data_IF_971857403699
#
_entry.id   IF_971857403699
#
_cell.length_a   1.000
_cell.length_b   1.000
_cell.length_c   1.000
_cell.angle_alpha   90.00
_cell.angle_beta   90.00
_cell.angle_gamma   90.00
#
_symmetry.space_group_name_H-M   'P 1'
#
loop_
_entity.id
_entity.type
_entity.pdbx_description
1 polymer ?
#
# COMPACT_ATOMS: atom_id res chain seq x y z
N UNK A 1 -11.44 8.31 4.06
CA UNK A 1 -11.19 6.78 3.80
C UNK A 1 -9.66 6.46 3.87
N UNK A 2 -8.46 6.96 4.33
CA UNK A 2 -7.46 6.82 4.05
C UNK A 2 -6.95 5.89 5.03
N UNK A 3 -7.23 5.87 6.16
CA UNK A 3 -6.97 4.98 7.16
C UNK A 3 -7.06 3.56 7.36
N UNK A 4 -7.68 3.01 5.86
CA UNK A 4 -7.60 1.69 5.10
C UNK A 4 -6.34 0.70 5.32
N UNK A 5 -5.26 1.52 5.00
CA UNK A 5 -3.92 0.80 4.98
C UNK A 5 -3.08 1.31 6.58
N UNK A 6 -3.61 1.60 7.54
CA UNK A 6 -2.65 2.09 8.58
C UNK A 6 -1.54 2.86 7.90
N UNK A 7 -1.24 3.61 6.70
CA UNK A 7 -0.10 4.48 6.11
C UNK A 7 -0.56 5.75 6.80
N UNK A 8 0.56 6.58 7.41
CA UNK A 8 0.61 7.64 8.53
C UNK A 8 1.53 8.49 6.86
N UNK A 9 1.50 9.89 7.03
CA UNK A 9 2.05 10.22 6.28
C UNK A 9 4.19 10.20 6.97
N UNK A 10 4.71 9.35 6.11
CA UNK A 10 6.23 9.14 6.31
C UNK A 10 6.49 7.76 6.53
N UNK A 11 5.62 6.58 6.78
CA UNK A 11 5.44 5.27 7.09
C UNK A 11 5.46 4.69 5.92
N UNK A 12 6.27 3.91 5.24
CA UNK A 12 6.45 2.88 4.63
C UNK A 12 6.19 1.07 4.85
N UNK A 13 5.05 0.43 4.34
CA UNK A 13 4.63 -0.91 4.75
C UNK A 13 4.83 -1.56 3.56
N UNK A 14 5.22 -2.66 3.75
CA UNK A 14 5.45 -4.01 2.40
C UNK A 14 3.83 -4.06 2.35
N UNK A 15 3.33 -4.45 0.76
CA UNK A 15 2.54 -5.27 0.86
C UNK A 15 1.98 -7.11 1.26
N UNK A 16 3.25 -7.86 1.85
CA UNK A 16 3.05 -8.17 2.68
C UNK A 16 2.26 -7.95 3.93
N UNK A 17 3.33 -6.91 4.93
CA UNK A 17 2.67 -6.06 5.75
C UNK A 17 1.88 -5.96 5.65
N UNK A 18 1.22 -4.99 4.63
CA UNK A 18 -0.76 -4.32 4.68
C UNK A 18 -1.63 -5.78 4.42
N UNK A 19 -1.33 -6.72 3.84
CA UNK A 19 -2.01 -8.10 3.62
C UNK A 19 -2.47 -8.70 4.69
N UNK A 20 -1.40 -8.33 5.94
CA UNK A 20 -2.06 -9.81 6.93
C UNK A 20 -2.20 -8.61 8.06
N UNK A 21 -2.17 -7.31 7.96
CA UNK A 21 -2.76 -6.19 8.73
C UNK A 21 -4.55 -5.92 8.06
N UNK A 22 -4.65 -6.29 6.91
CA UNK A 22 -6.04 -5.88 6.17
C UNK A 22 -6.52 -7.54 6.72
N UNK A 23 -6.06 -8.55 6.49
CA UNK A 23 -6.19 -10.12 6.65
C UNK A 23 -6.90 -10.24 4.90
N UNK A 24 -6.46 -9.74 3.99
CA UNK A 24 -7.41 -9.23 2.38
C UNK A 24 -6.18 -10.13 1.71
N UNK A 25 -6.69 -10.93 0.07
CA UNK A 25 -5.98 -11.21 -0.51
C UNK A 25 -4.76 -10.46 -1.38
N UNK A 26 -3.78 -10.97 -1.58
CA UNK A 26 -2.70 -10.16 -2.09
C UNK A 26 -3.58 -9.30 -3.34
N UNK A 27 -3.70 -10.10 -4.04
CA UNK A 27 -4.35 -9.99 -5.42
C UNK A 27 -5.71 -8.69 -5.39
N UNK A 28 -6.57 -8.75 -4.08
CA UNK A 28 -7.38 -7.32 -3.58
C UNK A 28 -6.42 -6.22 -2.94
N UNK A 29 -5.56 -6.68 -2.23
CA UNK A 29 -4.39 -5.33 -2.13
C UNK A 29 -3.71 -4.73 -2.73
N UNK A 30 -3.31 -5.46 -4.32
CA UNK A 30 -2.55 -4.71 -5.34
C UNK A 30 -3.75 -4.08 -6.39
N UNK A 31 -4.91 -4.60 -6.11
CA UNK A 31 -5.56 -3.96 -7.19
C UNK A 31 -6.05 -2.46 -6.42
N UNK A 32 -6.17 -2.54 -5.03
CA UNK A 32 -6.55 -0.91 -4.15
C UNK A 32 -5.05 -0.30 -4.49
N UNK A 33 -4.06 -0.78 -4.36
CA UNK A 33 -2.62 0.40 -4.53
C UNK A 33 -2.91 0.34 -6.30
N UNK A 34 -3.13 -0.17 -6.85
CA UNK A 34 -2.67 0.19 -8.52
C UNK A 34 -4.29 1.65 -8.75
N UNK A 35 -4.89 1.38 -7.50
CA UNK A 35 -6.50 2.27 -8.02
C UNK A 35 -5.81 3.87 -7.06
N UNK A 36 -5.19 3.95 -6.13
CA UNK A 36 -4.58 4.53 -5.63
C UNK A 36 -3.33 5.52 -6.08
N UNK A 37 -2.43 4.46 -6.82
CA UNK A 37 -1.43 5.08 -7.80
C UNK A 37 -2.11 5.80 -8.58
N UNK A 38 -3.02 5.86 -9.38
CA UNK A 38 -3.57 6.23 -10.69
C UNK A 38 -4.09 7.05 -9.96
N UNK A 39 -4.10 7.44 -8.67
CA UNK A 39 -4.99 9.33 -7.77
C UNK A 39 -4.18 9.57 -7.07
N UNK A 40 -2.72 9.37 -7.55
CA UNK A 40 -1.38 10.57 -6.84
C UNK A 40 -1.57 9.96 -5.49
N UNK A 41 -2.36 8.97 -5.02
CA UNK A 41 -2.76 8.89 -3.45
C UNK A 41 -1.50 8.34 -2.47
N UNK A 42 -0.81 7.64 -3.43
CA UNK A 42 0.37 6.27 -2.65
C UNK A 42 1.79 6.29 -3.91
N UNK A 43 3.02 6.18 -3.05
CA UNK A 43 4.10 6.06 -3.66
C UNK A 43 4.63 4.70 -3.75
N UNK A 44 4.60 4.06 -4.81
CA UNK A 44 4.73 2.40 -4.53
C UNK A 44 6.90 2.86 -4.80
N UNK A 45 7.33 1.36 -4.57
CA UNK A 45 8.89 1.55 -4.43
C UNK A 45 9.12 0.26 -4.46
N UNK A 46 9.74 -0.52 -5.46
CA UNK A 46 10.64 -1.94 -5.22
C UNK A 46 11.85 -1.51 -4.62
N UNK A 47 11.92 -3.00 -3.55
CA UNK A 47 13.09 -2.97 -3.00
C UNK A 47 13.17 -4.55 -2.87
N UNK A 48 14.33 -5.07 -3.55
CA UNK A 48 14.63 -6.58 -3.65
C UNK A 48 13.43 -7.11 -4.73
N UNK A 49 12.50 -8.30 -3.92
CA UNK A 49 11.52 -8.52 -4.01
C UNK A 49 10.35 -8.50 -3.24
N UNK A 50 10.28 -7.36 -3.11
CA UNK A 50 9.20 -6.35 -2.03
C UNK A 50 8.46 -5.40 -2.60
N UNK A 51 7.33 -5.08 -2.78
CA UNK A 51 6.46 -3.89 -3.19
C UNK A 51 6.63 -2.99 -1.84
N UNK A 52 6.90 -1.61 -1.64
CA UNK A 52 6.65 -1.03 -0.77
C UNK A 52 5.85 0.08 -0.90
N UNK A 53 4.77 0.29 0.00
CA UNK A 53 3.64 1.94 -0.31
C UNK A 53 4.13 2.45 0.69
N UNK A 54 4.08 4.05 0.52
CA UNK A 54 3.91 5.07 1.38
C UNK A 54 2.34 5.91 0.88
N UNK A 55 1.78 6.61 1.82
CA UNK A 55 0.51 7.85 1.65
C UNK A 55 1.63 8.72 1.13
N UNK A 56 1.05 10.05 0.33
CA UNK A 56 1.52 11.43 0.19
C UNK A 56 0.38 12.29 0.18
N UNK A 57 -0.05 11.92 0.76
CA UNK A 57 -1.51 12.51 1.52
C UNK A 57 -1.71 12.31 2.61
#
# INVERSE_FOLDING_TARGET
>A
MWKIFGLTLKEEKSVTQIKNLLNQNEKVVLMAIGWLSREDKVLCRFDSDELFIRSIE
#
